data_IF_712905713327
#
_entry.id   IF_712905713327
#
_cell.length_a   1.000
_cell.length_b   1.000
_cell.length_c   1.000
_cell.angle_alpha   90.00
_cell.angle_beta   90.00
_cell.angle_gamma   90.00
#
_symmetry.space_group_name_H-M   'P 1'
#
loop_
_entity.id
_entity.type
_entity.pdbx_description
1 polymer ?
#
# COMPACT_ATOMS: atom_id res chain seq x y z
N UNK A 1 -31.06 1.91 -28.42
CA UNK A 1 -30.19 3.32 -28.16
C UNK A 1 -28.96 3.52 -29.18
N UNK A 2 -29.48 4.13 -30.20
CA UNK A 2 -28.30 3.76 -31.50
C UNK A 2 -28.38 5.43 -32.11
N UNK A 3 -26.90 5.79 -31.87
CA UNK A 3 -26.68 7.44 -32.12
C UNK A 3 -25.80 7.85 -31.49
N UNK A 4 -25.58 7.60 -29.81
CA UNK A 4 -24.51 8.27 -28.74
C UNK A 4 -23.22 8.02 -28.80
N UNK A 5 -22.93 6.97 -29.71
CA UNK A 5 -21.71 6.42 -29.86
C UNK A 5 -20.75 7.63 -31.05
N UNK A 6 -21.48 7.74 -32.08
CA UNK A 6 -21.48 8.42 -33.19
C UNK A 6 -21.05 9.76 -32.96
N UNK A 7 -21.38 10.58 -31.72
CA UNK A 7 -21.34 11.56 -31.28
C UNK A 7 -20.30 11.96 -30.75
N UNK A 8 -19.77 11.08 -29.77
CA UNK A 8 -19.23 11.10 -28.54
C UNK A 8 -17.54 10.09 -29.19
N UNK A 9 -17.75 9.54 -30.69
CA UNK A 9 -16.53 9.08 -31.01
C UNK A 9 -16.12 10.19 -32.13
N UNK A 10 -16.89 11.37 -32.80
CA UNK A 10 -16.93 11.98 -33.44
C UNK A 10 -16.07 13.32 -32.71
N UNK A 11 -16.44 13.42 -31.30
CA UNK A 11 -15.49 14.10 -30.72
C UNK A 11 -14.33 13.84 -30.25
N UNK A 12 -14.39 12.11 -29.39
CA UNK A 12 -13.03 11.67 -29.02
C UNK A 12 -11.86 11.86 -30.44
N UNK A 13 -12.28 11.00 -31.52
CA UNK A 13 -11.48 11.51 -31.97
C UNK A 13 -11.25 12.19 -32.98
N UNK A 14 -11.85 13.67 -32.54
CA UNK A 14 -11.15 15.09 -33.48
C UNK A 14 -10.31 15.78 -32.63
N UNK A 15 -9.30 16.68 -33.57
CA UNK A 15 -8.33 17.98 -32.83
C UNK A 15 -7.22 16.86 -32.79
N UNK A 16 -6.46 16.80 -31.62
CA UNK A 16 -5.23 16.26 -31.11
C UNK A 16 -5.00 14.65 -31.20
N UNK A 17 -6.33 14.40 -31.09
CA UNK A 17 -6.43 12.16 -31.34
C UNK A 17 -6.66 12.20 -33.43
N UNK A 18 -5.17 12.30 -33.51
CA UNK A 18 -4.96 11.70 -35.06
C UNK A 18 -5.48 10.71 -35.57
N UNK A 19 -6.30 10.18 -35.17
CA UNK A 19 -7.17 9.37 -35.93
C UNK A 19 -8.55 9.66 -36.39
N UNK A 20 -8.88 9.83 -37.49
CA UNK A 20 -10.08 10.39 -38.13
C UNK A 20 -10.70 9.32 -39.09
N UNK A 21 -12.24 9.35 -39.22
CA UNK A 21 -12.32 8.50 -39.77
C UNK A 21 -12.01 8.37 -41.26
N UNK A 22 -11.38 9.17 -41.92
CA UNK A 22 -10.78 9.84 -43.47
C UNK A 22 -9.30 9.28 -43.51
N UNK A 23 -8.74 9.17 -42.25
CA UNK A 23 -7.03 8.14 -41.73
C UNK A 23 -7.04 6.84 -42.31
N UNK A 24 -5.65 6.19 -42.57
CA UNK A 24 -5.51 5.18 -42.55
C UNK A 24 -5.93 4.32 -41.23
N UNK A 25 -6.36 4.90 -40.23
CA UNK A 25 -6.80 4.40 -38.87
C UNK A 25 -8.52 3.88 -38.55
N UNK A 26 -8.78 4.41 -39.85
CA UNK A 26 -10.38 4.05 -39.76
C UNK A 26 -11.08 2.92 -39.07
N UNK A 27 -10.43 1.94 -39.72
CA UNK A 27 -11.20 0.12 -38.88
C UNK A 27 -10.57 0.94 -37.16
N UNK A 28 -9.74 1.17 -36.74
CA UNK A 28 -9.73 1.69 -35.32
C UNK A 28 -11.35 2.70 -34.64
N UNK A 29 -11.28 3.35 -35.31
CA UNK A 29 -12.87 4.07 -35.25
C UNK A 29 -14.08 3.08 -35.49
N UNK A 30 -14.20 2.53 -36.43
CA UNK A 30 -14.86 1.33 -36.71
C UNK A 30 -15.36 0.41 -35.54
N UNK A 31 -13.79 0.08 -35.13
CA UNK A 31 -13.49 -1.27 -33.83
C UNK A 31 -14.14 -0.26 -32.50
N UNK A 32 -14.29 1.03 -32.20
CA UNK A 32 -14.13 1.66 -30.59
C UNK A 32 -15.98 1.72 -31.22
N UNK A 33 -16.56 1.88 -32.08
CA UNK A 33 -17.77 2.30 -32.55
C UNK A 33 -18.69 1.00 -32.00
N UNK A 34 -18.13 -0.57 -32.83
CA UNK A 34 -18.46 -1.57 -32.14
C UNK A 34 -18.43 -1.95 -30.72
N UNK A 35 -17.39 -1.90 -29.86
CA UNK A 35 -17.37 -1.92 -28.71
C UNK A 35 -17.82 -0.82 -27.64
N UNK A 36 -18.19 0.18 -28.11
CA UNK A 36 -19.20 1.20 -27.52
C UNK A 36 -21.05 0.70 -27.64
N UNK A 37 -20.79 0.13 -28.65
CA UNK A 37 -22.62 -0.38 -28.92
C UNK A 37 -22.68 -1.65 -28.19
N UNK A 38 -21.46 -1.97 -27.39
CA UNK A 38 -22.01 -3.77 -26.75
C UNK A 38 -22.08 -3.77 -25.52
N UNK A 39 -23.51 -5.04 -25.36
CA UNK A 39 -24.02 -4.60 -24.39
C UNK A 39 -22.83 -4.86 -22.70
N UNK A 40 -22.18 -4.99 -23.19
CA UNK A 40 -20.54 -5.24 -21.83
C UNK A 40 -20.64 -4.11 -20.99
N UNK A 41 -20.76 -4.22 -19.62
CA UNK A 41 -19.91 -3.54 -18.33
C UNK A 41 -19.10 -2.72 -18.59
N UNK A 42 -17.81 -3.38 -19.30
CA UNK A 42 -16.66 -2.86 -19.33
C UNK A 42 -16.13 -2.77 -21.05
N UNK A 43 -15.98 -1.83 -21.43
CA UNK A 43 -15.77 -1.43 -22.76
C UNK A 43 -14.33 -0.87 -22.93
N UNK A 44 -13.39 -0.98 -24.34
CA UNK A 44 -12.35 -0.01 -24.55
C UNK A 44 -12.19 -0.09 -26.03
N UNK A 45 -11.49 0.99 -26.24
CA UNK A 45 -10.71 1.37 -27.83
C UNK A 45 -9.70 2.49 -27.44
N UNK A 46 -9.06 2.13 -28.48
CA UNK A 46 -6.90 2.57 -28.86
C UNK A 46 -7.22 4.38 -29.30
N UNK A 47 -6.68 4.93 -28.94
CA UNK A 47 -6.63 6.38 -29.06
C UNK A 47 -5.09 6.89 -29.19
N UNK A 48 -4.71 7.73 -30.08
CA UNK A 48 -3.03 8.54 -29.95
C UNK A 48 -3.54 9.80 -29.49
N UNK A 49 -3.31 9.93 -28.36
CA UNK A 49 -2.87 11.72 -27.82
C UNK A 49 -1.72 12.08 -28.56
N UNK A 50 -1.73 13.22 -29.12
CA UNK A 50 -0.80 13.89 -29.58
C UNK A 50 -0.23 12.94 -31.05
N UNK A 51 -0.87 11.74 -31.22
CA UNK A 51 -0.17 11.01 -32.63
C UNK A 51 1.20 10.43 -31.82
N UNK A 52 1.28 10.59 -30.89
CA UNK A 52 2.23 9.84 -30.30
C UNK A 52 2.24 8.72 -29.76
N UNK A 53 1.64 8.33 -28.64
CA UNK A 53 1.56 6.59 -27.34
C UNK A 53 0.81 5.95 -28.17
N UNK A 54 0.40 4.83 -28.55
CA UNK A 54 -1.15 4.05 -28.05
C UNK A 54 -0.77 4.30 -26.96
N UNK A 55 -2.42 4.42 -26.62
CA UNK A 55 -3.12 4.59 -25.29
C UNK A 55 -5.10 3.70 -25.00
N UNK A 56 -4.84 2.67 -24.62
CA UNK A 56 -5.87 2.07 -24.69
C UNK A 56 -6.91 2.98 -23.24
N UNK A 57 -8.47 3.60 -23.72
CA UNK A 57 -8.82 3.74 -23.07
C UNK A 57 -10.36 3.46 -22.31
N UNK A 58 -10.09 2.38 -21.09
CA UNK A 58 -11.14 1.49 -20.70
C UNK A 58 -12.17 2.03 -19.75
N UNK A 59 -13.33 1.93 -20.52
CA UNK A 59 -14.71 2.39 -19.37
C UNK A 59 -15.47 1.56 -19.18
N UNK A 60 -16.04 1.93 -18.34
CA UNK A 60 -16.41 1.14 -16.89
C UNK A 60 -18.03 1.44 -16.74
N UNK A 61 -19.52 1.10 -16.41
CA UNK A 61 -20.77 1.52 -16.24
C UNK A 61 -20.35 2.02 -15.01
N UNK A 62 -19.56 1.93 -14.01
CA UNK A 62 -19.98 2.13 -12.45
C UNK A 62 -18.32 2.96 -11.96
N UNK A 63 -18.41 3.37 -11.14
CA UNK A 63 -17.09 3.98 -10.39
C UNK A 63 -16.48 2.56 -9.92
N UNK A 64 -17.14 2.23 -8.89
CA UNK A 64 -16.75 0.65 -8.12
C UNK A 64 -16.41 -0.46 -9.15
N UNK A 65 -17.18 -0.31 -10.50
CA UNK A 65 -16.42 -0.54 -11.66
C UNK A 65 -15.37 -0.78 -12.19
N UNK A 66 -14.90 0.49 -11.84
CA UNK A 66 -13.77 0.98 -12.72
C UNK A 66 -12.74 1.07 -11.78
N UNK A 67 -12.49 0.83 -10.20
CA UNK A 67 -11.72 0.50 -9.47
C UNK A 67 -11.13 -1.00 -9.38
N UNK A 68 -12.18 -1.49 -9.41
CA UNK A 68 -12.40 -3.32 -9.73
C UNK A 68 -11.16 -3.26 -10.76
N UNK A 69 -11.98 -3.15 -12.09
CA UNK A 69 -11.18 -2.92 -13.14
C UNK A 69 -9.40 -2.61 -13.36
N UNK A 70 -9.65 -1.56 -12.41
CA UNK A 70 -8.10 -0.77 -12.25
C UNK A 70 -7.19 -1.78 -12.08
N UNK A 71 -7.61 -2.77 -10.45
CA UNK A 71 -6.74 -3.46 -9.62
C UNK A 71 -6.50 -4.95 -10.47
N UNK A 72 -7.76 -5.48 -11.32
CA UNK A 72 -7.23 -6.73 -12.01
C UNK A 72 -6.38 -6.64 -13.34
N UNK A 73 -6.57 -5.14 -13.93
CA UNK A 73 -5.81 -4.76 -15.20
C UNK A 73 -4.74 -4.74 -14.48
N UNK A 74 -4.08 -4.14 -13.84
CA UNK A 74 -2.88 -3.88 -12.73
C UNK A 74 -2.12 -5.48 -12.71
N UNK A 75 -2.98 -6.41 -12.38
CA UNK A 75 -2.56 -7.75 -12.42
C UNK A 75 -2.39 -8.38 -13.09
N UNK A 76 -2.89 -8.28 -14.66
CA UNK A 76 -2.95 -8.91 -15.75
C UNK A 76 -2.39 -8.42 -17.04
N UNK A 77 -2.25 -7.04 -17.28
CA UNK A 77 -1.26 -6.39 -17.89
C UNK A 77 -0.05 -7.19 -18.08
N UNK A 78 0.98 -7.21 -19.24
CA UNK A 78 2.06 -7.55 -19.62
C UNK A 78 2.79 -6.34 -19.40
N UNK A 79 3.63 -6.16 -17.95
CA UNK A 79 3.88 -5.08 -17.65
C UNK A 79 5.85 -4.53 -18.61
N UNK A 80 6.15 -5.78 -19.72
CA UNK A 80 6.90 -5.79 -20.53
C UNK A 80 6.72 -4.74 -21.56
N UNK A 81 4.89 -4.63 -21.69
CA UNK A 81 4.56 -3.79 -23.11
C UNK A 81 4.18 -2.26 -22.92
N UNK A 82 3.51 -2.58 -21.54
CA UNK A 82 2.57 -1.27 -21.24
C UNK A 82 2.44 -0.80 -19.53
N UNK A 83 2.37 0.66 -19.24
CA UNK A 83 1.81 1.00 -17.86
C UNK A 83 1.30 0.62 -16.97
N UNK A 84 0.98 0.96 -15.93
CA UNK A 84 -0.38 0.61 -15.20
C UNK A 84 -1.18 1.19 -15.26
N UNK A 85 -2.02 0.87 -15.27
CA UNK A 85 -3.53 1.16 -15.46
C UNK A 85 -4.21 2.88 -14.27
N UNK A 86 -4.43 3.70 -14.90
CA UNK A 86 -4.16 5.15 -14.26
C UNK A 86 -5.83 5.28 -14.29
N UNK A 87 -6.52 5.76 -13.11
CA UNK A 87 -7.75 6.65 -13.04
C UNK A 87 -7.69 8.04 -13.48
N UNK A 88 -8.70 8.32 -14.69
CA UNK A 88 -8.76 9.48 -15.03
C UNK A 88 -10.13 10.48 -14.36
N UNK A 89 -10.36 11.41 -13.53
CA UNK A 89 -11.19 12.17 -13.32
C UNK A 89 -11.20 13.29 -14.23
N UNK A 90 -10.08 13.67 -14.51
CA UNK A 90 -10.28 15.14 -15.28
C UNK A 90 -9.42 14.88 -16.69
N UNK A 91 -10.52 15.97 -18.04
CA UNK A 91 -9.67 14.98 -19.17
C UNK A 91 -8.28 15.97 -19.12
N UNK A 92 -7.10 15.86 -19.83
CA UNK A 92 -5.91 15.74 -19.93
C UNK A 92 -6.09 16.52 -21.35
N UNK A 93 -6.64 16.19 -21.99
CA UNK A 93 -6.94 16.52 -23.69
C UNK A 93 -8.51 16.88 -23.83
N UNK A 94 -8.31 18.03 -24.48
CA UNK A 94 -10.09 18.42 -24.61
C UNK A 94 -11.17 17.51 -25.13
N UNK A 95 -10.11 16.14 -26.14
CA UNK A 95 -11.31 15.38 -26.85
C UNK A 95 -11.40 14.43 -25.52
N UNK A 96 -11.30 13.99 -24.43
CA UNK A 96 -11.54 13.44 -23.05
C UNK A 96 -12.41 14.09 -22.30
N UNK A 97 -13.16 15.38 -22.17
CA UNK A 97 -14.12 15.65 -21.77
C UNK A 97 -15.56 14.99 -22.24
N UNK A 98 -15.72 15.30 -23.75
CA UNK A 98 -16.52 14.11 -23.74
C UNK A 98 -16.89 12.97 -23.54
N UNK A 99 -15.71 12.23 -22.74
CA UNK A 99 -15.82 10.72 -22.47
C UNK A 99 -16.46 10.77 -20.89
N UNK A 100 -16.27 11.71 -20.01
CA UNK A 100 -16.33 12.52 -18.49
C UNK A 100 -17.67 12.80 -19.10
N UNK A 101 -18.29 13.57 -19.98
CA UNK A 101 -19.60 13.89 -19.96
C UNK A 101 -20.44 12.84 -19.68
N UNK A 102 -20.14 11.60 -20.66
CA UNK A 102 -21.06 10.38 -20.31
C UNK A 102 -20.25 9.55 -18.52
N UNK A 103 -18.71 9.29 -18.44
CA UNK A 103 -18.98 8.63 -17.42
C UNK A 103 -18.59 9.35 -16.51
N UNK A 104 -19.16 10.07 -16.17
CA UNK A 104 -18.86 11.28 -14.81
C UNK A 104 -17.67 10.73 -13.57
N UNK A 105 -18.07 9.19 -13.18
CA UNK A 105 -17.03 8.96 -12.51
C UNK A 105 -15.35 8.73 -12.91
N UNK A 106 -15.05 8.76 -13.86
CA UNK A 106 -13.85 8.28 -14.77
C UNK A 106 -13.59 7.42 -15.71
N UNK A 107 -12.52 7.52 -16.46
CA UNK A 107 -11.95 6.43 -17.06
C UNK A 107 -10.47 5.99 -16.67
N UNK A 108 -10.43 4.47 -17.28
CA UNK A 108 -9.00 4.29 -17.18
C UNK A 108 -8.06 4.43 -18.28
N UNK A 109 -6.60 4.90 -18.24
CA UNK A 109 -5.83 4.64 -19.75
C UNK A 109 -4.67 3.62 -19.22
N UNK A 110 -4.43 2.66 -20.03
CA UNK A 110 -3.28 2.03 -20.51
C UNK A 110 -2.53 2.22 -21.27
N UNK A 111 -1.26 2.81 -21.46
CA UNK A 111 -0.25 3.86 -21.98
C UNK A 111 0.48 2.36 -22.52
N UNK A 112 0.98 2.33 -23.71
CA UNK A 112 2.38 1.41 -24.20
C UNK A 112 3.38 2.19 -23.94
N UNK A 113 4.36 1.39 -23.61
CA UNK A 113 5.42 2.51 -23.31
C UNK A 113 6.14 3.21 -24.39
N UNK A 114 6.90 4.15 -24.57
CA UNK A 114 7.11 5.22 -25.66
C UNK A 114 8.49 4.70 -26.03
N UNK A 115 8.71 4.93 -27.46
CA UNK A 115 9.89 4.55 -27.90
C UNK A 115 11.39 5.39 -26.54
N UNK A 116 11.07 6.29 -25.87
CA UNK A 116 12.32 7.12 -25.16
C UNK A 116 12.51 5.98 -23.84
N UNK A 117 11.32 5.65 -23.36
CA UNK A 117 11.51 4.63 -22.25
C UNK A 117 11.81 3.06 -22.95
N UNK A 118 11.53 2.72 -23.88
CA UNK A 118 12.34 1.23 -23.80
C UNK A 118 13.67 1.33 -24.37
N UNK A 119 13.89 2.27 -24.85
CA UNK A 119 15.62 2.74 -25.60
C UNK A 119 15.91 2.09 -26.81
N UNK A 120 14.59 1.57 -27.29
CA UNK A 120 14.68 1.29 -28.88
C UNK A 120 15.16 1.78 -29.80
N UNK A 121 16.01 1.43 -30.71
CA UNK A 121 16.15 2.05 -32.21
C UNK A 121 14.53 1.96 -32.85
N UNK A 122 15.06 3.41 -33.45
CA UNK A 122 13.64 3.45 -34.34
C UNK A 122 12.86 2.18 -35.07
N UNK A 123 14.09 1.65 -35.60
CA UNK A 123 13.21 0.34 -36.13
C UNK A 123 12.68 -1.03 -35.68
N UNK A 124 13.38 -1.49 -34.03
CA UNK A 124 13.11 -2.05 -33.26
C UNK A 124 11.43 -1.34 -32.51
N UNK A 125 11.65 -0.46 -32.29
CA UNK A 125 10.74 0.65 -31.57
C UNK A 125 9.09 0.12 -32.78
N UNK A 126 9.64 0.13 -34.00
CA UNK A 126 8.27 -0.03 -35.12
C UNK A 126 7.93 -1.44 -34.84
N UNK A 127 8.52 -2.50 -34.89
CA UNK A 127 8.34 -3.81 -34.75
C UNK A 127 7.78 -4.09 -32.99
N UNK A 128 7.87 -3.54 -32.33
CA UNK A 128 7.52 -3.50 -31.08
C UNK A 128 6.45 -3.08 -30.78
N UNK A 129 6.13 -1.71 -31.85
CA UNK A 129 4.50 -1.41 -31.69
C UNK A 129 3.28 -2.14 -31.49
N UNK A 130 3.11 -2.96 -32.68
CA UNK A 130 2.30 -4.01 -33.10
C UNK A 130 2.02 -5.50 -32.13
N UNK A 131 3.06 -5.83 -31.91
CA UNK A 131 3.25 -6.46 -30.66
C UNK A 131 2.63 -6.41 -29.01
N UNK A 132 2.94 -5.42 -28.84
CA UNK A 132 3.00 -4.73 -27.32
C UNK A 132 1.09 -4.14 -27.76
N UNK A 133 0.47 -3.52 -28.67
CA UNK A 133 -0.65 -3.45 -29.10
C UNK A 133 -1.74 -4.24 -28.73
N UNK A 134 -1.01 -5.66 -29.36
CA UNK A 134 -1.92 -7.14 -29.92
C UNK A 134 -1.69 -7.54 -27.99
N UNK A 135 -0.61 -7.54 -27.91
CA UNK A 135 -0.38 -7.96 -26.15
C UNK A 135 -1.02 -7.60 -25.44
N UNK A 136 -1.54 -5.90 -25.48
CA UNK A 136 -2.12 -5.46 -24.19
C UNK A 136 -4.12 -5.68 -24.77
N UNK A 137 -4.19 -5.71 -26.04
CA UNK A 137 -5.33 -5.97 -26.68
C UNK A 137 -6.01 -7.30 -26.18
N UNK A 138 -5.26 -8.23 -26.14
CA UNK A 138 -5.59 -9.80 -25.89
C UNK A 138 -5.88 -9.78 -24.24
N UNK A 139 -4.93 -9.41 -23.77
CA UNK A 139 -5.26 -8.99 -21.90
C UNK A 139 -6.57 -8.71 -21.86
N UNK A 140 -6.44 -7.43 -22.43
CA UNK A 140 -7.85 -6.64 -22.27
C UNK A 140 -9.65 -7.53 -22.61
N UNK A 141 -9.45 -8.27 -24.08
CA UNK A 141 -10.31 -8.79 -24.32
C UNK A 141 -10.38 -10.28 -23.75
N UNK A 142 -9.57 -10.86 -22.90
CA UNK A 142 -9.30 -11.72 -21.78
C UNK A 142 -10.47 -11.46 -20.75
N UNK A 143 -9.63 -10.35 -19.88
CA UNK A 143 -10.55 -9.66 -19.25
C UNK A 143 -11.94 -9.88 -18.98
N UNK A 144 -12.59 -9.35 -20.72
CA UNK A 144 -13.97 -8.98 -20.93
C UNK A 144 -14.66 -10.38 -20.74
N UNK A 145 -14.06 -11.14 -21.86
CA UNK A 145 -14.78 -12.55 -21.44
C UNK A 145 -14.63 -13.26 -19.85
N UNK A 146 -13.38 -13.14 -19.43
CA UNK A 146 -13.70 -13.57 -18.09
C UNK A 146 -14.98 -13.07 -17.19
N UNK A 147 -15.04 -11.38 -17.29
CA UNK A 147 -15.71 -10.87 -16.34
C UNK A 147 -17.46 -11.27 -16.97
N UNK A 148 -18.01 -11.45 -18.63
CA UNK A 148 -18.44 -11.41 -18.92
C UNK A 148 -19.05 -13.25 -18.83
N UNK A 149 -18.27 -14.30 -18.24
CA UNK A 149 -18.68 -15.59 -18.26
C UNK A 149 -18.53 -16.09 -16.65
N UNK A 150 -17.99 -14.84 -15.98
CA UNK A 150 -17.60 -15.36 -14.13
C UNK A 150 -19.23 -15.52 -14.34
N UNK A 151 -19.98 -16.30 -13.37
CA UNK A 151 -20.77 -16.84 -12.99
C UNK A 151 -21.55 -15.34 -12.25
N UNK A 152 -23.06 -15.04 -12.37
CA UNK A 152 -23.59 -14.30 -11.68
C UNK A 152 -23.96 -14.52 -10.79
N UNK A 153 -22.71 -14.48 -9.69
CA UNK A 153 -23.17 -15.24 -8.18
C UNK A 153 -23.77 -13.28 -7.61
N UNK A 154 -25.01 -14.07 -7.36
CA UNK A 154 -25.79 -12.76 -6.25
C UNK A 154 -24.94 -12.72 -5.47
N UNK A 155 -24.37 -11.15 -5.90
CA UNK A 155 -24.08 -10.44 -4.35
C UNK A 155 -24.43 -10.10 -3.43
N UNK A 156 -25.07 -11.29 -2.65
CA UNK A 156 -25.42 -10.49 -1.28
C UNK A 156 -24.11 -9.75 -1.05
N UNK A 157 -24.22 -8.58 -1.24
CA UNK A 157 -23.20 -7.72 -1.03
C UNK A 157 -22.48 -7.81 0.24
N UNK A 158 -21.15 -8.55 0.03
CA UNK A 158 -20.40 -8.51 1.00
C UNK A 158 -19.92 -6.98 1.42
N UNK A 159 -20.31 -6.26 2.07
CA UNK A 159 -19.52 -4.88 2.40
C UNK A 159 -18.12 -4.83 2.08
N UNK A 160 -18.31 -4.17 0.85
CA UNK A 160 -16.53 -3.75 0.42
C UNK A 160 -15.49 -3.79 1.39
N UNK A 161 -14.55 -4.63 1.11
CA UNK A 161 -13.80 -4.34 2.48
C UNK A 161 -13.16 -3.18 2.97
N UNK A 162 -12.93 -2.34 1.99
CA UNK A 162 -12.71 -0.96 2.25
C UNK A 162 -13.63 -0.35 3.01
N UNK A 163 -14.97 -0.80 2.80
CA UNK A 163 -15.78 0.53 3.33
C UNK A 163 -16.22 -0.36 4.99
N UNK A 164 -15.80 -1.66 5.02
CA UNK A 164 -16.06 -2.02 6.70
C UNK A 164 -14.44 -1.44 7.18
N UNK A 165 -13.36 -1.50 6.49
CA UNK A 165 -12.63 -0.81 7.25
C UNK A 165 -12.54 0.63 7.54
N UNK A 166 -12.70 1.30 6.87
CA UNK A 166 -13.35 2.89 7.15
C UNK A 166 -14.12 2.83 8.33
N UNK A 167 -15.33 2.11 8.05
CA UNK A 167 -16.44 1.99 9.47
C UNK A 167 -16.06 1.56 10.51
N UNK A 168 -14.92 0.88 10.58
CA UNK A 168 -14.54 -0.01 12.14
C UNK A 168 -12.85 1.26 12.54
N UNK A 169 -12.30 1.93 11.38
CA UNK A 169 -11.55 2.92 11.96
C UNK A 169 -12.17 4.03 12.23
N UNK A 170 -13.59 4.50 11.61
CA UNK A 170 -14.69 5.76 12.35
C UNK A 170 -14.92 5.17 14.05
N UNK A 171 -15.34 4.00 13.71
CA UNK A 171 -15.93 3.29 15.35
C UNK A 171 -14.50 3.55 16.37
N UNK A 172 -13.29 3.52 15.89
CA UNK A 172 -12.37 3.57 16.64
C UNK A 172 -12.14 4.61 17.59
N UNK A 173 -12.15 5.90 16.47
CA UNK A 173 -12.33 7.24 16.85
C UNK A 173 -12.92 7.71 17.45
N UNK A 174 -14.35 7.36 17.58
CA UNK A 174 -15.58 7.05 18.24
C UNK A 174 -15.94 6.82 19.76
N UNK A 175 -14.76 5.50 19.99
CA UNK A 175 -14.69 4.82 21.15
C UNK A 175 -15.78 4.29 20.87
N UNK A 176 -16.49 3.63 20.05
CA UNK A 176 -17.50 2.79 19.99
C UNK A 176 -17.09 1.23 19.36
N UNK A 177 -17.02 0.60 20.26
CA UNK A 177 -16.88 -1.11 20.84
C UNK A 177 -17.35 -1.52 19.81
N UNK A 178 -18.74 -1.74 20.18
CA UNK A 178 -19.81 -2.31 19.30
C UNK A 178 -19.92 -2.36 17.97
N UNK A 179 -19.76 -1.27 17.52
CA UNK A 179 -19.45 -1.62 16.14
C UNK A 179 -18.13 -1.61 15.88
N UNK A 180 -16.67 -1.47 16.28
CA UNK A 180 -15.47 -2.11 15.88
C UNK A 180 -15.66 -3.74 15.88
N UNK A 181 -16.22 -4.44 16.89
CA UNK A 181 -16.65 -5.56 16.74
C UNK A 181 -17.40 -5.90 15.19
N UNK A 182 -18.45 -5.75 15.19
CA UNK A 182 -19.24 -6.05 14.38
C UNK A 182 -19.17 -6.02 12.70
N UNK A 183 -17.90 -4.86 12.87
CA UNK A 183 -17.39 -4.79 11.37
C UNK A 183 -16.38 -5.41 11.07
N UNK A 184 -15.58 -5.79 12.55
CA UNK A 184 -13.97 -7.03 12.42
C UNK A 184 -14.96 -8.43 12.14
N UNK A 185 -15.63 -8.61 12.90
CA UNK A 185 -16.21 -10.02 12.53
C UNK A 185 -16.83 -10.38 10.75
N UNK A 186 -17.10 -9.08 10.45
CA UNK A 186 -17.30 -9.13 9.09
C UNK A 186 -15.85 -9.09 8.21
N UNK A 187 -14.87 -8.36 9.07
CA UNK A 187 -13.87 -8.06 7.98
C UNK A 187 -13.38 -9.67 7.85
N UNK A 188 -13.35 -10.18 9.44
CA UNK A 188 -12.64 -11.59 9.59
C UNK A 188 -12.99 -12.74 8.14
N UNK A 189 -14.25 -12.44 8.09
CA UNK A 189 -15.30 -13.10 7.04
C UNK A 189 -14.24 -12.75 5.51
N UNK A 190 -13.91 -11.55 5.33
CA UNK A 190 -13.60 -11.49 3.99
C UNK A 190 -12.00 -12.12 3.33
N UNK A 191 -12.37 -13.13 3.09
CA UNK A 191 -10.84 -13.49 2.01
C UNK A 191 -9.92 -12.86 1.55
N UNK A 192 -10.31 -11.84 0.78
CA UNK A 192 -9.29 -11.16 0.21
C UNK A 192 -8.37 -9.77 0.99
N UNK A 193 -8.71 -9.77 2.54
CA UNK A 193 -8.02 -9.14 3.14
C UNK A 193 -7.08 -10.18 3.93
N UNK A 194 -6.10 -9.62 3.70
CA UNK A 194 -4.71 -10.40 4.16
C UNK A 194 -4.97 -10.21 5.83
N UNK A 195 -3.86 -11.79 6.53
CA UNK A 195 -3.98 -12.05 7.64
C UNK A 195 -3.28 -10.87 8.63
N UNK A 196 -2.52 -10.12 8.38
CA UNK A 196 -1.22 -9.24 9.23
C UNK A 196 -2.60 -8.33 8.99
N UNK A 197 -3.30 -7.32 7.94
CA UNK A 197 -4.51 -6.37 8.25
C UNK A 197 -5.09 -6.74 9.63
N UNK A 198 -5.77 -7.89 9.01
CA UNK A 198 -6.63 -8.71 10.11
C UNK A 198 -6.18 -8.77 11.52
N UNK A 199 -5.04 -9.25 12.04
CA UNK A 199 -4.12 -8.96 12.99
C UNK A 199 -3.86 -7.67 13.89
N UNK A 200 -3.77 -6.36 12.62
CA UNK A 200 -3.76 -5.29 12.99
C UNK A 200 -5.07 -4.38 13.56
N UNK A 201 -5.97 -4.59 12.84
CA UNK A 201 -7.39 -4.20 13.52
C UNK A 201 -7.90 -4.94 14.97
N UNK A 202 -7.56 -6.17 15.05
CA UNK A 202 -7.47 -6.92 16.26
C UNK A 202 -6.84 -6.53 17.27
N UNK A 203 -5.42 -5.73 17.21
CA UNK A 203 -5.24 -5.25 18.28
C UNK A 203 -5.42 -3.63 18.55
N UNK A 204 -5.67 -3.34 17.80
CA UNK A 204 -6.78 -1.91 18.16
C UNK A 204 -8.12 -2.67 18.64
N UNK A 205 -8.80 -3.62 18.38
CA UNK A 205 -9.65 -3.99 19.30
C UNK A 205 -9.33 -4.07 21.02
N UNK A 206 -8.49 -4.87 20.44
CA UNK A 206 -7.72 -4.66 22.09
C UNK A 206 -7.08 -3.93 23.09
N UNK A 207 -6.97 -3.15 22.53
CA UNK A 207 -6.05 -2.07 22.68
C UNK A 207 -7.63 -1.19 23.25
N UNK A 208 -8.54 -1.04 22.85
CA UNK A 208 -9.84 -0.42 22.99
C UNK A 208 -10.30 -0.86 24.55
N UNK A 209 -10.21 -2.49 24.58
CA UNK A 209 -11.20 -3.57 25.75
C UNK A 209 -9.83 -3.40 26.52
N UNK A 210 -9.15 -2.84 26.53
CA UNK A 210 -7.72 -2.57 27.52
C UNK A 210 -7.32 -3.99 27.74
N UNK A 211 -7.48 -5.03 27.16
CA UNK A 211 -7.24 -6.65 27.62
C UNK A 211 -5.40 -6.53 26.80
N UNK A 212 -4.98 -5.88 27.61
CA UNK A 212 -3.21 -5.87 27.49
C UNK A 212 -2.92 -7.68 27.52
N UNK A 213 -2.84 -8.35 28.48
CA UNK A 213 -2.80 -9.38 28.93
C UNK A 213 -2.60 -10.40 27.22
N UNK A 214 -3.69 -10.54 26.69
CA UNK A 214 -4.34 -10.75 25.15
C UNK A 214 -3.72 -10.00 24.29
N UNK A 215 -3.13 -8.71 24.14
CA UNK A 215 -2.00 -8.21 23.34
C UNK A 215 -0.95 -9.01 23.35
N UNK A 216 -0.13 -9.12 24.45
CA UNK A 216 0.91 -9.89 24.75
C UNK A 216 1.10 -11.37 24.18
N UNK A 217 -0.37 -11.76 24.48
CA UNK A 217 -0.22 -13.62 23.90
C UNK A 217 -0.10 -13.55 21.88
N UNK A 218 -1.27 -12.42 21.93
CA UNK A 218 -1.25 -12.34 20.17
C UNK A 218 0.06 -12.00 19.60
N UNK A 219 0.97 -10.70 20.15
CA UNK A 219 2.51 -10.78 19.49
C UNK A 219 3.06 -11.68 19.74
N UNK A 220 2.96 -12.56 20.82
CA UNK A 220 3.98 -13.86 20.83
C UNK A 220 3.80 -15.20 19.83
N UNK A 221 2.03 -14.79 19.76
CA UNK A 221 1.71 -15.71 18.48
C UNK A 221 1.80 -15.54 17.38
N UNK A 222 1.84 -14.31 16.80
CA UNK A 222 2.36 -13.97 15.65
C UNK A 222 3.98 -13.29 15.23
N UNK A 223 4.75 -13.60 16.61
CA UNK A 223 6.41 -13.15 16.08
C UNK A 223 5.98 -11.77 15.45
N UNK A 224 5.45 -10.52 16.51
CA UNK A 224 5.74 -9.47 16.06
C UNK A 224 6.82 -8.82 16.13
N UNK A 225 8.20 -9.82 16.69
CA UNK A 225 9.24 -8.83 17.03
C UNK A 225 10.27 -9.20 15.99
N UNK A 226 9.94 -10.60 14.89
CA UNK A 226 10.79 -10.58 13.93
C UNK A 226 10.04 -10.44 12.40
N UNK A 227 9.18 -9.32 12.33
CA UNK A 227 8.26 -8.77 11.45
C UNK A 227 8.28 -7.35 11.04
N UNK A 228 7.77 -7.19 9.96
CA UNK A 228 7.19 -5.89 9.67
C UNK A 228 5.82 -5.94 9.81
N UNK A 229 6.07 -4.71 11.22
CA UNK A 229 4.36 -4.62 11.31
C UNK A 229 4.13 -3.36 11.56
N UNK A 230 2.84 -2.78 11.64
CA UNK A 230 2.16 -1.13 11.50
C UNK A 230 2.95 -0.70 13.11
N UNK A 231 2.64 0.77 12.80
CA UNK A 231 3.05 1.54 13.70
C UNK A 231 1.77 1.41 14.96
N UNK A 232 0.89 1.07 14.44
CA UNK A 232 -0.67 0.98 15.59
C UNK A 232 0.12 -0.69 16.49
N UNK A 233 0.41 -1.33 16.41
CA UNK A 233 0.86 -2.72 16.59
C UNK A 233 1.69 -2.29 17.55
N UNK A 234 2.29 -1.68 17.14
CA UNK A 234 3.79 -1.28 17.77
C UNK A 234 3.56 -0.60 19.38
N UNK A 235 2.18 0.38 18.91
CA UNK A 235 2.15 1.50 20.30
C UNK A 235 1.19 0.31 21.11
N UNK A 236 0.15 -0.51 20.78
CA UNK A 236 -0.36 -1.33 21.69
C UNK A 236 0.70 -2.07 22.08
N UNK A 237 1.47 -2.72 21.54
CA UNK A 237 1.90 -3.71 22.55
C UNK A 237 3.15 -2.87 23.35
N UNK A 238 3.40 -1.86 23.09
CA UNK A 238 4.19 -0.99 23.98
C UNK A 238 3.26 -0.06 25.00
N UNK A 239 2.06 -0.34 24.95
CA UNK A 239 1.03 -0.07 25.88
C UNK A 239 0.78 -1.32 27.08
N UNK A 240 0.72 -2.40 26.60
CA UNK A 240 0.11 -3.41 26.85
C UNK A 240 1.67 -4.09 27.66
N UNK A 241 2.90 -3.70 27.39
CA UNK A 241 3.99 -3.57 28.47
C UNK A 241 3.78 -2.93 29.80
N UNK A 242 3.29 -1.76 29.40
CA UNK A 242 2.92 -1.24 30.48
C UNK A 242 1.99 -1.10 31.44
N UNK A 243 0.73 -1.23 30.58
CA UNK A 243 -0.22 -1.04 31.15
C UNK A 243 -0.61 -2.23 32.06
N UNK A 244 0.09 -3.39 31.93
CA UNK A 244 0.06 -4.13 33.28
C UNK A 244 0.99 -4.57 34.33
N UNK A 245 1.51 -3.28 34.19
CA UNK A 245 2.47 -3.22 35.40
C UNK A 245 2.09 -1.97 35.90
N UNK A 246 0.82 -1.63 35.94
CA UNK A 246 0.12 -0.36 36.64
C UNK A 246 -1.35 -0.35 36.68
N UNK A 247 -1.74 -0.27 38.11
CA UNK A 247 -3.42 -0.13 38.06
C UNK A 247 -4.45 0.55 37.02
N UNK A 248 -3.71 1.67 36.94
CA UNK A 248 -4.35 2.35 36.36
C UNK A 248 -3.82 3.84 35.31
N UNK A 249 -4.47 4.70 34.56
CA UNK A 249 -3.54 5.93 33.89
C UNK A 249 -2.92 6.72 34.79
N UNK A 250 -3.43 7.00 36.51
CA UNK A 250 -2.78 7.78 37.26
C UNK A 250 -1.45 7.20 37.44
N UNK A 251 -1.20 6.36 37.83
CA UNK A 251 0.37 5.47 38.38
C UNK A 251 0.82 6.22 37.05
N UNK A 252 0.48 5.92 35.89
CA UNK A 252 1.24 6.52 34.57
C UNK A 252 2.46 7.64 34.99
N UNK A 253 1.46 9.01 35.38
CA UNK A 253 1.83 10.11 35.32
C UNK A 253 2.71 10.05 36.76
N UNK A 254 2.57 9.53 38.03
CA UNK A 254 2.97 9.41 39.04
C UNK A 254 4.25 8.44 39.24
N UNK A 255 4.73 7.54 37.97
CA UNK A 255 5.57 6.83 37.62
C UNK A 255 5.44 5.31 38.61
N UNK A 256 4.18 5.14 38.91
CA UNK A 256 4.24 3.66 39.96
C UNK A 256 4.31 2.70 38.95
N UNK A 257 4.86 1.83 39.18
CA UNK A 257 5.34 0.64 38.17
C UNK A 257 5.68 -0.24 38.72
N UNK A 258 5.44 -1.73 38.66
CA UNK A 258 6.45 -2.25 38.48
C UNK A 258 7.69 -2.42 37.42
N UNK A 259 8.63 -1.65 37.68
CA UNK A 259 9.99 -1.79 36.54
C UNK A 259 10.65 -3.27 36.33
N UNK A 260 10.58 -3.86 37.38
CA UNK A 260 11.24 -5.23 36.73
C UNK A 260 10.39 -6.06 35.60
N UNK A 261 9.20 -5.68 36.20
CA UNK A 261 8.48 -6.99 34.95
C UNK A 261 8.01 -5.94 33.89
N UNK A 262 7.92 -4.48 34.02
CA UNK A 262 8.41 -3.96 32.44
C UNK A 262 10.07 -4.16 31.34
N UNK A 263 10.79 -4.65 32.45
CA UNK A 263 12.33 -4.82 31.85
C UNK A 263 12.09 -5.91 31.37
N UNK A 264 11.68 -7.00 32.31
CA UNK A 264 11.66 -8.39 31.80
C UNK A 264 10.43 -8.70 30.54
N UNK A 265 9.24 -8.28 30.62
CA UNK A 265 8.51 -8.43 29.42
C UNK A 265 9.06 -7.28 28.49
N UNK A 266 9.29 -6.56 28.37
CA UNK A 266 9.77 -5.55 27.38
C UNK A 266 11.10 -6.34 26.57
N UNK A 267 11.98 -6.95 27.36
CA UNK A 267 13.41 -7.40 26.58
C UNK A 267 13.03 -8.52 25.30
N UNK A 268 11.64 -8.82 25.28
CA UNK A 268 11.03 -9.75 24.14
C UNK A 268 10.93 -9.01 23.09
N UNK A 269 10.87 -7.46 23.21
CA UNK A 269 10.05 -7.19 22.19
C UNK A 269 10.99 -6.19 21.93
N UNK A 270 12.25 -5.72 21.74
CA UNK A 270 13.73 -5.28 22.13
C UNK A 270 13.68 -4.70 20.42
N UNK A 271 13.54 -6.13 19.63
CA UNK A 271 13.84 -5.37 17.93
C UNK A 271 12.97 -4.07 17.54
N UNK A 272 11.73 -4.09 18.23
CA UNK A 272 10.69 -3.02 17.39
C UNK A 272 10.78 -1.55 18.57
N UNK A 273 11.51 -2.07 19.94
CA UNK A 273 11.84 -0.50 20.38
C UNK A 273 13.27 -0.43 19.84
N UNK A 274 14.00 -0.80 19.68
CA UNK A 274 15.27 -0.39 19.57
C UNK A 274 15.38 0.68 18.04
N UNK A 275 14.33 0.31 16.69
CA UNK A 275 13.77 1.75 15.95
C UNK A 275 13.67 3.03 16.93
N UNK A 276 14.01 3.97 16.03
CA UNK A 276 13.44 5.23 16.65
C UNK A 276 12.04 5.44 15.92
N UNK A 277 10.73 5.40 16.66
CA UNK A 277 9.90 5.93 16.29
C UNK A 277 9.37 6.75 15.53
N UNK A 278 8.27 6.85 14.81
CA UNK A 278 8.02 7.80 13.85
C UNK A 278 6.05 8.28 14.72
N UNK A 279 6.17 8.62 15.81
CA UNK A 279 4.80 8.79 16.15
C UNK A 279 4.19 10.26 16.27
N UNK A 280 3.21 10.13 16.26
CA UNK A 280 2.17 11.36 16.32
C UNK A 280 1.83 12.31 17.09
N UNK A 281 1.56 11.65 18.52
CA UNK A 281 1.08 11.85 19.90
C UNK A 281 2.20 11.82 20.88
N UNK A 282 2.40 12.67 21.74
CA UNK A 282 3.36 12.77 22.56
C UNK A 282 3.00 11.79 23.55
N UNK A 283 1.57 11.15 23.95
CA UNK A 283 1.51 10.38 24.90
C UNK A 283 2.35 8.64 24.40
N UNK A 284 2.34 8.53 22.88
CA UNK A 284 3.20 7.65 22.54
C UNK A 284 4.44 7.38 22.55
N UNK A 285 4.98 8.79 22.46
CA UNK A 285 6.88 9.19 22.74
C UNK A 285 6.73 8.83 24.49
N UNK A 286 6.09 9.43 25.49
CA UNK A 286 5.82 8.82 26.82
C UNK A 286 6.34 7.35 26.91
N UNK A 287 5.32 6.86 26.07
CA UNK A 287 5.23 5.19 26.56
C UNK A 287 6.54 4.26 25.68
N UNK A 288 7.37 5.35 24.89
CA UNK A 288 8.55 4.61 24.06
C UNK A 288 9.50 5.22 25.24
N UNK A 289 9.31 6.47 25.72
CA UNK A 289 10.32 6.89 26.61
C UNK A 289 10.42 5.88 27.88
N UNK A 290 9.57 5.52 28.58
CA UNK A 290 9.75 4.88 29.51
C UNK A 290 10.41 3.55 29.57
N UNK A 291 9.43 3.08 28.40
CA UNK A 291 10.18 1.41 28.13
C UNK A 291 11.68 1.76 27.51
N UNK A 292 12.41 2.81 27.01
CA UNK A 292 13.35 2.88 26.72
C UNK A 292 14.79 3.45 27.69
N UNK A 293 13.93 3.56 29.04
CA UNK A 293 14.70 4.03 30.40
C UNK A 293 14.56 2.96 31.26
N UNK A 294 14.00 1.74 31.29
CA UNK A 294 13.70 0.83 31.42
C UNK A 294 14.37 -0.59 31.44
N UNK A 295 14.76 -0.20 29.75
CA UNK A 295 15.31 -1.24 28.93
C UNK A 295 17.22 -0.85 28.60
N UNK A 296 17.13 0.36 29.22
CA UNK A 296 18.99 0.86 29.26
C UNK A 296 19.02 1.28 27.66
N UNK A 297 18.57 1.33 27.02
CA UNK A 297 18.61 2.35 25.75
C UNK A 297 19.40 3.68 25.16
N UNK A 298 20.18 3.54 24.60
CA UNK A 298 21.11 4.77 24.78
C UNK A 298 20.59 6.19 24.05
N UNK A 299 20.71 7.07 24.56
CA UNK A 299 20.48 8.28 23.62
C UNK A 299 18.94 8.92 23.93
N UNK A 300 18.24 7.79 24.12
CA UNK A 300 16.49 7.82 24.18
C UNK A 300 15.88 9.26 24.88
N UNK A 301 16.86 9.97 25.83
CA UNK A 301 16.18 10.88 26.25
C UNK A 301 16.61 12.13 25.56
N UNK A 302 17.71 12.19 24.42
CA UNK A 302 18.17 13.09 23.55
C UNK A 302 16.91 13.02 22.19
N UNK A 303 16.34 12.12 21.95
CA UNK A 303 15.54 11.60 20.76
C UNK A 303 14.11 11.99 21.55
N UNK A 304 13.64 11.67 22.69
CA UNK A 304 12.11 11.80 22.88
C UNK A 304 11.98 13.49 23.52
N UNK A 305 13.24 14.16 23.60
CA UNK A 305 13.24 15.61 24.41
C UNK A 305 12.88 16.67 22.92
N UNK A 306 12.60 16.30 21.53
CA UNK A 306 12.29 16.79 21.05
C UNK A 306 10.19 16.77 20.72
N UNK A 307 10.08 15.73 21.46
CA UNK A 307 8.14 15.41 21.82
C UNK A 307 7.65 15.40 22.87
N UNK A 308 8.69 15.43 24.02
CA UNK A 308 8.18 15.23 25.10
C UNK A 308 8.35 16.75 26.09
N UNK A 309 8.09 17.08 27.32
CA UNK A 309 8.24 18.07 28.38
C UNK A 309 9.42 17.50 28.79
N UNK A 310 10.15 18.78 28.99
CA UNK A 310 11.85 18.57 29.65
C UNK A 310 11.06 17.99 31.31
N UNK A 311 10.42 18.94 31.73
CA UNK A 311 10.01 18.61 33.28
C UNK A 311 9.62 17.02 33.15
N UNK A 312 8.92 16.46 32.91
CA UNK A 312 8.67 15.03 32.34
C UNK A 312 9.69 13.95 32.49
N UNK A 313 10.58 14.30 31.43
CA UNK A 313 11.90 13.54 31.16
C UNK A 313 12.65 13.71 32.24
N UNK A 314 12.88 14.68 33.10
CA UNK A 314 13.66 15.07 34.07
C UNK A 314 13.22 13.78 35.66
N UNK A 315 11.59 13.75 35.67
CA UNK A 315 10.98 13.30 36.41
C UNK A 315 11.38 11.76 36.12
N UNK A 316 11.52 11.24 35.12
CA UNK A 316 11.50 10.22 34.24
C UNK A 316 13.21 9.18 34.60
N UNK A 317 14.05 9.97 34.26
CA UNK A 317 15.55 10.22 34.67
C UNK A 317 15.62 9.76 36.32
N UNK A 318 14.58 10.59 37.03
CA UNK A 318 14.96 10.44 38.39
C UNK A 318 14.52 9.12 38.91
N UNK A 319 13.96 8.24 38.17
CA UNK A 319 12.86 6.89 38.93
C UNK A 319 14.49 6.18 38.66
N UNK A 320 14.66 5.53 40.40
CA UNK A 320 15.49 4.04 39.64
C UNK A 320 15.36 3.16 39.09
N UNK A 321 15.62 2.75 37.97
CA UNK A 321 15.16 1.39 37.11
C UNK A 321 16.45 0.43 36.79
N UNK A 322 17.35 0.11 37.95
CA UNK A 322 18.37 -0.31 37.56
C UNK A 322 18.63 -1.92 38.14
N UNK A 323 17.94 -2.65 37.30
CA UNK A 323 18.17 -3.85 37.08
C UNK A 323 18.70 -4.19 35.90
N UNK A 324 20.07 -4.33 36.17
CA UNK A 324 21.15 -4.78 35.47
C UNK A 324 21.19 -5.33 34.11
N UNK A 325 20.85 -4.17 33.07
CA UNK A 325 21.09 -4.53 31.82
C UNK A 325 21.96 -3.64 30.69
N UNK A 326 22.54 -4.42 30.34
CA UNK A 326 23.68 -3.84 29.15
C UNK A 326 22.92 -3.20 28.24
N UNK A 327 23.83 -2.33 28.12
CA UNK A 327 23.32 -0.42 27.48
C UNK A 327 23.25 -1.16 26.16
N UNK A 328 21.90 -0.55 25.34
CA UNK A 328 21.77 -0.88 24.29
C UNK A 328 21.84 0.51 23.32
N UNK A 329 22.29 0.34 21.98
CA UNK A 329 22.68 1.26 21.29
C UNK A 329 20.77 0.92 20.12
N UNK A 330 20.76 2.47 20.17
CA UNK A 330 19.42 2.54 19.04
C UNK A 330 19.66 1.76 17.77
N UNK A 331 18.88 1.09 16.99
CA UNK A 331 19.14 0.71 15.02
C UNK A 331 19.46 1.96 14.69
N UNK A 332 20.73 2.13 13.59
CA UNK A 332 20.64 3.40 12.33
C UNK A 332 19.78 3.02 11.54
N UNK A 333 19.04 4.01 11.04
CA UNK A 333 17.98 3.52 10.26
C UNK A 333 19.06 2.66 8.85
N UNK A 334 19.05 2.47 8.17
CA UNK A 334 19.54 2.08 6.73
C UNK A 334 19.53 2.97 5.80
N UNK A 335 20.34 3.78 5.43
CA UNK A 335 20.54 5.51 4.31
C UNK A 335 20.99 4.62 3.14
N UNK A 336 20.24 4.31 2.47
CA UNK A 336 19.96 4.26 1.58
C UNK A 336 20.64 4.91 -0.05
N UNK A 337 20.71 6.42 0.06
CA UNK A 337 20.85 7.13 -0.27
C UNK A 337 22.76 6.75 -0.31
N UNK A 338 23.44 6.38 0.53
CA UNK A 338 24.82 6.34 0.76
C UNK A 338 25.44 4.84 -0.28
N UNK A 339 24.13 4.37 -0.96
CA UNK A 339 24.71 2.79 -0.76
C UNK A 339 24.64 2.89 -2.73
N UNK A 340 25.84 2.08 -2.82
CA UNK A 340 26.14 1.86 -4.37
C UNK A 340 25.52 0.64 -5.14
N UNK A 341 24.77 1.13 -5.87
CA UNK A 341 24.07 -0.49 -6.89
C UNK A 341 25.35 -1.68 -7.01
N UNK A 342 25.13 -2.66 -6.24
CA UNK A 342 25.95 -3.74 -6.29
C UNK A 342 24.94 -5.21 -5.65
N UNK A 343 25.68 -6.29 -5.65
CA UNK A 343 24.84 -7.20 -5.23
C UNK A 343 24.35 -7.50 -3.70
N UNK A 344 25.77 -7.05 -3.32
CA UNK A 344 26.15 -7.14 -1.86
C UNK A 344 25.04 -6.09 -0.86
N UNK A 345 25.17 -5.09 -1.44
CA UNK A 345 24.26 -3.50 -0.93
C UNK A 345 22.54 -3.96 -1.17
N UNK A 346 22.53 -4.79 -2.63
CA UNK A 346 21.18 -5.18 -2.58
C UNK A 346 20.40 -6.43 -2.26
N UNK A 347 21.36 -7.03 -1.72
CA UNK A 347 20.84 -8.29 -0.73
C UNK A 347 20.95 -7.60 1.10
N UNK A 348 21.92 -6.62 1.22
CA UNK A 348 21.63 -5.84 2.66
C UNK A 348 20.26 -5.21 2.67
N UNK A 349 19.67 -4.40 1.54
CA UNK A 349 18.72 -3.86 1.45
C UNK A 349 17.60 -4.95 2.15
N UNK A 350 17.18 -6.27 1.47
CA UNK A 350 16.49 -7.23 1.08
C UNK A 350 16.31 -7.83 2.69
N UNK A 351 17.81 -8.26 3.76
CA UNK A 351 17.81 -8.24 4.91
C UNK A 351 17.42 -7.25 5.78
N UNK A 352 17.64 -6.22 5.67
CA UNK A 352 17.13 -5.13 6.52
C UNK A 352 15.43 -4.78 6.40
N UNK A 353 15.41 -4.81 5.21
CA UNK A 353 13.84 -4.91 5.05
C UNK A 353 12.76 -6.08 5.97
N UNK A 354 13.42 -6.90 5.91
CA UNK A 354 12.91 -8.00 6.37
C UNK A 354 12.16 -7.42 8.27
N UNK A 355 12.79 -6.45 8.84
CA UNK A 355 12.31 -6.40 10.43
C UNK A 355 12.37 -4.86 9.87
N UNK A 356 12.41 -3.53 8.87
CA UNK A 356 12.22 -2.32 9.08
C UNK A 356 11.22 -1.64 9.48
N UNK A 357 10.81 -0.59 9.81
CA UNK A 357 9.45 0.44 9.82
C UNK A 357 8.47 0.09 8.76
N UNK A 358 7.10 -0.08 8.91
CA UNK A 358 6.41 0.24 7.63
C UNK A 358 6.37 1.15 6.93
N UNK A 359 6.43 2.86 7.56
CA UNK A 359 6.77 3.51 6.69
C UNK A 359 8.40 3.82 6.19
N UNK A 360 9.41 2.62 5.91
CA UNK A 360 10.25 2.57 5.27
C UNK A 360 10.35 1.86 4.22
N UNK A 361 9.55 0.32 4.27
CA UNK A 361 9.09 -0.21 3.02
C UNK A 361 9.16 0.30 1.45
N UNK A 362 8.62 1.62 1.71
CA UNK A 362 8.01 2.13 0.32
C UNK A 362 9.38 2.72 -0.42
N UNK A 363 9.89 3.16 0.49
CA UNK A 363 11.58 3.63 0.21
C UNK A 363 12.65 3.02 -0.47
N UNK A 364 12.84 1.92 0.40
CA UNK A 364 13.79 0.55 0.09
C UNK A 364 13.11 -0.01 -0.89
N UNK A 365 11.69 -0.30 -1.48
CA UNK A 365 11.05 -0.82 -2.55
C UNK A 365 11.59 0.10 -3.52
N UNK A 366 11.30 1.66 -3.68
CA UNK A 366 12.01 2.19 -4.54
C UNK A 366 13.18 1.95 -5.32
N UNK A 367 14.27 2.60 -4.19
CA UNK A 367 15.28 1.99 -4.00
C UNK A 367 15.84 0.93 -5.19
N UNK A 368 15.26 -0.76 -4.42
CA UNK A 368 15.57 -1.20 -5.47
C UNK A 368 15.24 -1.65 -6.57
N UNK A 369 14.07 -0.94 -6.96
CA UNK A 369 13.50 -0.87 -8.29
C UNK A 369 14.34 0.06 -9.06
N UNK A 370 14.69 1.41 -8.25
CA UNK A 370 15.75 1.66 -9.22
C UNK A 370 17.45 1.21 -9.57
N UNK A 371 17.45 -0.07 -9.24
CA UNK A 371 18.94 -1.01 -9.60
C UNK A 371 19.04 -1.55 -10.95
N UNK A 372 19.62 -1.42 -11.74
CA UNK A 372 20.28 -1.65 -13.05
C UNK A 372 19.94 -3.19 -13.53
N UNK A 373 19.27 -3.45 -14.63
CA UNK A 373 18.30 -4.58 -14.70
C UNK A 373 19.04 -5.40 -14.29
N UNK A 374 20.32 -6.06 -15.23
CA UNK A 374 21.11 -6.90 -14.75
C UNK A 374 21.30 -7.52 -13.28
N UNK A 375 21.16 -6.55 -12.12
CA UNK A 375 21.26 -6.48 -10.91
C UNK A 375 20.08 -7.18 -10.45
N UNK A 376 19.22 -6.79 -11.07
CA UNK A 376 17.50 -7.07 -10.66
C UNK A 376 17.44 -8.70 -10.73
N UNK A 377 17.40 -8.72 -12.33
CA UNK A 377 17.71 -9.97 -12.37
C UNK A 377 18.67 -10.84 -11.59
N UNK A 378 19.99 -10.96 -11.71
CA UNK A 378 20.87 -11.64 -10.61
C UNK A 378 20.06 -11.98 -9.13
N UNK A 379 19.56 -10.78 -8.91
CA UNK A 379 19.15 -10.91 -7.49
C UNK A 379 17.35 -11.68 -6.96
N UNK A 380 16.97 -11.61 -8.64
CA UNK A 380 15.73 -12.18 -8.45
C UNK A 380 15.96 -14.01 -8.93
N UNK A 381 16.96 -14.34 -9.14
CA UNK A 381 17.15 -15.44 -9.69
C UNK A 381 17.53 -16.30 -8.29
N UNK A 382 18.19 -15.49 -7.45
CA UNK A 382 17.96 -16.29 -6.03
C UNK A 382 16.93 -16.74 -5.65
N UNK A 383 16.32 -17.78 -5.26
CA UNK A 383 14.82 -18.03 -4.50
C UNK A 383 15.09 -17.27 -3.07
N UNK A 384 15.74 -17.33 -2.50
CA UNK A 384 15.72 -16.58 -1.06
C UNK A 384 15.66 -14.87 -1.39
N UNK A 385 16.83 -14.30 -2.12
CA UNK A 385 16.51 -12.93 -2.11
C UNK A 385 15.04 -12.68 -2.99
N UNK A 386 14.79 -13.32 -3.66
CA UNK A 386 13.10 -13.13 -4.15
C UNK A 386 12.30 -12.81 -3.66
N UNK A 387 12.07 -14.13 -2.56
CA UNK A 387 11.08 -14.37 -1.30
C UNK A 387 10.95 -12.89 -1.01
N UNK A 388 12.35 -12.35 -0.38
CA UNK A 388 12.16 -10.97 0.54
C UNK A 388 11.96 -10.16 0.24
N UNK A 389 11.75 -9.57 -1.38
CA UNK A 389 11.64 -8.83 -2.27
C UNK A 389 10.84 -9.22 -2.47
N UNK A 390 9.82 -9.88 -2.73
CA UNK A 390 8.08 -10.16 -2.61
C UNK A 390 7.49 -9.93 -1.61
N UNK A 391 8.27 -10.09 -0.03
CA UNK A 391 7.83 -10.35 1.08
C UNK A 391 7.68 -8.17 0.92
N UNK A 392 8.63 -7.67 0.72
CA UNK A 392 8.75 -5.99 0.81
C UNK A 392 7.58 -5.37 -0.06
N UNK A 393 8.05 -5.76 -1.45
CA UNK A 393 6.33 -5.48 -2.33
C UNK A 393 5.61 -5.45 -1.81
N UNK A 394 4.84 -6.32 -1.28
CA UNK A 394 3.24 -7.02 -0.49
C UNK A 394 3.32 -5.69 0.67
N UNK A 395 4.36 -5.64 1.52
CA UNK A 395 4.41 -5.14 2.72
C UNK A 395 4.06 -3.31 2.22
N UNK A 396 4.93 -3.11 1.18
CA UNK A 396 4.78 -1.65 0.62
C UNK A 396 3.62 -0.91 -0.23
N UNK A 397 3.00 -2.28 -0.73
CA UNK A 397 1.97 -2.38 -1.82
C UNK A 397 0.69 -1.90 -0.62
N UNK A 398 0.83 -2.36 0.80
CA UNK A 398 -0.09 -2.51 1.55
C UNK A 398 -0.21 -1.05 2.22
N UNK A 399 0.55 -0.29 2.11
CA UNK A 399 0.80 0.81 2.64
C UNK A 399 0.35 2.03 1.74
N UNK A 400 0.44 1.73 0.33
CA UNK A 400 -0.46 2.50 -1.05
C UNK A 400 -1.99 3.02 -0.33
N UNK A 401 -2.47 2.18 0.69
CA UNK A 401 -3.67 1.52 0.59
C UNK A 401 -4.40 3.13 1.29
N UNK A 402 -3.42 3.68 2.24
CA UNK A 402 -3.91 4.44 3.33
C UNK A 402 -3.49 6.18 2.68
N UNK A 403 -3.07 5.88 1.82
CA UNK A 403 -2.39 7.40 0.69
C UNK A 403 -3.48 7.67 -0.34
N UNK A 404 -4.32 7.00 -0.44
CA UNK A 404 -5.51 7.32 -0.93
C UNK A 404 -6.59 7.91 -0.82
N UNK A 405 -6.31 9.26 -0.24
CA UNK A 405 -8.00 10.45 -0.60
C UNK A 405 -8.58 10.64 -1.29
#
# INVERSE_FOLDING_TARGET
MTGYSSSLLSSFFSGKNRITQQSKWNAKVELASRQLETSNRIKYFLGYPQGSTPTFYVLCDSDELTEHTKDWLNCSLPRIFCQYAKPYKSAEFDFESGLLDHWPHGFLKVVIWSQSHTGFGSDEYRKFLPTAVNQVQAALDEMIARFNIAPNIDLQTSIPVGVLIKSFIKAYESNDLESMRINFESIQKCEDLDRRNKDTLKFMILEKEEKWYEIIDLSRARNVSAQVVSSGVIVAVMKAVILQSCENMKAFDTFEFDWPGIADLGTEFLPLLLKTPGFSSEQDWKFWALLSHSLNIKDWNKISAKYIEATWIATLLAQDTSVSSRSMDIEVKLDVNNLEYDESSLSNVLNYSQNCLESEALRLLEWLENAPFNLKMSTKSNAALRHQWSQLEAVASTHFSQYLD
#
